data_IF_509468447152
#
_entry.id   IF_509468447152
#
_cell.length_a   1.000
_cell.length_b   1.000
_cell.length_c   1.000
_cell.angle_alpha   90.00
_cell.angle_beta   90.00
_cell.angle_gamma   90.00
#
_symmetry.space_group_name_H-M   'P 1'
#
loop_
_entity.id
_entity.type
_entity.pdbx_description
1 polymer ?
#
# COMPACT_ATOMS: atom_id res chain seq x y z
N UNK A 1 40.88 37.09 39.53
CA UNK A 1 40.90 36.73 37.81
C UNK A 1 41.37 35.01 37.98
N UNK A 2 41.11 34.24 37.65
CA UNK A 2 41.56 33.14 36.79
C UNK A 2 40.17 32.05 37.15
N UNK A 3 39.55 31.50 36.01
CA UNK A 3 39.45 30.88 35.30
C UNK A 3 39.04 29.22 35.78
N UNK A 4 37.73 29.28 34.84
CA UNK A 4 36.83 27.89 34.96
C UNK A 4 37.13 26.59 34.43
N UNK A 5 36.92 25.46 36.15
CA UNK A 5 36.64 24.18 35.38
C UNK A 5 34.55 23.85 35.30
N UNK A 6 34.48 23.83 33.87
CA UNK A 6 33.05 22.95 34.41
C UNK A 6 32.91 21.47 34.56
N UNK A 7 32.89 21.39 36.06
CA UNK A 7 32.62 19.80 35.89
C UNK A 7 31.24 19.24 35.13
N UNK A 8 31.80 18.68 33.74
CA UNK A 8 31.07 17.84 33.25
C UNK A 8 29.99 17.21 33.87
N UNK A 9 29.09 17.23 34.14
CA UNK A 9 28.20 15.86 34.84
C UNK A 9 28.12 14.98 33.65
N UNK A 10 29.05 14.37 33.80
CA UNK A 10 29.01 12.72 33.05
C UNK A 10 27.85 11.98 33.95
N UNK A 11 26.78 12.33 32.82
CA UNK A 11 25.51 11.16 33.17
C UNK A 11 25.79 9.76 33.71
N UNK A 12 26.06 9.62 34.67
CA UNK A 12 26.41 8.42 35.11
C UNK A 12 24.90 7.43 34.57
N UNK A 13 25.53 6.93 33.97
CA UNK A 13 24.42 5.86 33.16
C UNK A 13 25.09 3.92 33.40
N UNK A 14 23.74 4.13 34.14
CA UNK A 14 23.57 2.83 34.92
C UNK A 14 23.45 1.71 33.77
N UNK A 15 24.91 0.66 33.27
CA UNK A 15 24.38 -0.09 32.21
C UNK A 15 24.40 -1.19 33.14
N UNK A 16 23.44 -1.28 33.87
CA UNK A 16 22.64 -2.66 34.40
C UNK A 16 21.61 -2.16 34.52
N UNK A 17 21.13 -1.03 34.37
CA UNK A 17 19.59 -0.55 34.27
C UNK A 17 19.57 0.18 33.02
N UNK A 18 19.13 -0.63 31.89
CA UNK A 18 19.17 0.42 30.83
C UNK A 18 18.18 1.05 30.64
N UNK A 19 18.34 2.26 30.38
CA UNK A 19 17.19 3.16 30.10
C UNK A 19 15.54 2.72 29.30
N UNK A 20 16.26 2.18 28.51
CA UNK A 20 14.82 1.64 27.74
C UNK A 20 14.62 0.23 28.23
N UNK A 21 13.54 0.16 29.26
CA UNK A 21 13.04 -1.12 29.35
C UNK A 21 11.76 -1.20 28.64
N UNK A 22 11.84 -1.56 27.26
CA UNK A 22 10.86 -1.89 26.26
C UNK A 22 10.32 -3.07 27.44
N UNK A 23 9.19 -2.57 27.32
CA UNK A 23 8.65 -4.32 28.10
C UNK A 23 8.30 -5.54 26.79
N UNK A 24 8.74 -6.16 26.75
CA UNK A 24 9.05 -7.15 25.85
C UNK A 24 6.86 -7.32 25.25
N UNK A 25 6.55 -6.65 24.47
CA UNK A 25 5.32 -7.15 23.96
C UNK A 25 5.25 -8.66 23.46
N UNK A 26 4.88 -9.64 24.34
CA UNK A 26 4.04 -10.74 24.03
C UNK A 26 3.96 -10.60 22.87
N UNK A 27 4.19 -11.09 21.84
CA UNK A 27 3.75 -11.36 20.71
C UNK A 27 2.32 -12.32 19.98
N UNK A 28 1.61 -12.49 21.49
CA UNK A 28 0.14 -13.04 21.95
C UNK A 28 -0.69 -11.83 22.18
N UNK A 29 -1.29 -11.51 20.89
CA UNK A 29 -2.39 -10.80 21.04
C UNK A 29 -2.73 -9.26 20.70
N UNK A 30 -1.77 -8.64 20.25
CA UNK A 30 -1.72 -7.55 19.21
C UNK A 30 -2.98 -7.93 18.24
N UNK A 31 -4.19 -7.41 18.52
CA UNK A 31 -4.95 -7.48 17.58
C UNK A 31 -5.64 -6.48 16.92
N UNK A 32 -5.11 -6.87 15.93
CA UNK A 32 -5.16 -5.52 14.15
C UNK A 32 -6.38 -5.10 14.89
N UNK A 33 -6.22 -3.47 14.82
CA UNK A 33 -6.90 -2.46 14.64
C UNK A 33 -7.95 -2.68 13.25
N UNK A 34 -9.11 -2.44 14.19
CA UNK A 34 -10.53 -3.00 13.72
C UNK A 34 -10.45 -1.98 12.52
N UNK A 35 -9.80 -1.18 11.99
CA UNK A 35 -9.78 -0.72 10.94
C UNK A 35 -8.55 -0.87 9.88
N UNK A 36 -7.67 -1.25 10.29
CA UNK A 36 -6.36 -2.14 9.79
C UNK A 36 -6.94 -3.49 9.02
N UNK A 37 -7.74 -3.94 9.83
CA UNK A 37 -8.40 -5.24 9.40
C UNK A 37 -9.31 -5.33 8.19
N UNK A 38 -10.21 -3.93 8.53
CA UNK A 38 -11.24 -3.66 7.42
C UNK A 38 -10.53 -3.07 5.76
N UNK A 39 -9.09 -2.61 6.23
CA UNK A 39 -8.37 -2.45 4.60
C UNK A 39 -7.63 -4.05 4.40
N UNK A 40 -7.61 -4.48 5.08
CA UNK A 40 -6.42 -5.90 4.15
C UNK A 40 -7.90 -6.88 3.85
N UNK A 41 -8.95 -6.76 4.01
CA UNK A 41 -10.14 -7.53 3.80
C UNK A 41 -10.63 -6.87 2.70
N UNK A 42 -10.35 -5.55 2.22
CA UNK A 42 -10.98 -4.65 1.16
C UNK A 42 -10.04 -5.18 0.14
N UNK A 43 -8.60 -5.36 0.31
CA UNK A 43 -7.42 -5.38 -0.65
C UNK A 43 -7.55 -6.94 -1.17
N UNK A 44 -7.93 -8.07 -0.24
CA UNK A 44 -8.21 -9.19 -0.82
C UNK A 44 -8.77 -9.64 -1.94
N UNK A 45 -10.20 -8.57 -2.33
CA UNK A 45 -11.29 -8.19 -3.46
C UNK A 45 -10.07 -8.34 -4.56
N UNK A 46 -10.42 -9.61 -5.18
CA UNK A 46 -10.08 -9.54 -6.77
C UNK A 46 -10.51 -8.83 -7.28
N UNK A 47 -10.24 -7.82 -8.11
CA UNK A 47 -10.20 -6.74 -8.75
C UNK A 47 -10.48 -7.61 -10.26
N UNK A 48 -12.11 -7.38 -11.07
CA UNK A 48 -12.08 -7.32 -12.15
C UNK A 48 -11.54 -6.86 -12.92
N UNK A 49 -11.21 -6.69 -14.53
CA UNK A 49 -10.80 -5.48 -15.05
C UNK A 49 -12.60 -5.03 -15.65
N UNK A 50 -12.58 -3.90 -16.05
CA UNK A 50 -13.91 -3.04 -16.62
C UNK A 50 -14.03 -3.76 -18.01
N UNK A 51 -15.27 -3.85 -17.93
CA UNK A 51 -15.91 -4.27 -19.44
C UNK A 51 -16.16 -3.10 -20.05
N UNK A 52 -15.57 -2.91 -21.14
CA UNK A 52 -16.01 -1.53 -22.20
C UNK A 52 -16.27 -2.06 -23.33
N UNK A 53 -17.37 -1.47 -23.56
CA UNK A 53 -18.07 -1.73 -25.12
C UNK A 53 -17.65 -1.61 -26.15
N UNK A 54 -17.27 -2.58 -27.63
CA UNK A 54 -17.17 -2.07 -28.98
C UNK A 54 -17.92 -1.40 -29.64
N UNK A 55 -17.47 -0.22 -29.51
CA UNK A 55 -18.39 0.41 -30.71
C UNK A 55 -17.37 0.21 -32.32
N UNK A 56 -18.96 -0.23 -33.50
CA UNK A 56 -18.33 -0.40 -34.77
C UNK A 56 -19.20 0.66 -35.42
N UNK A 57 -18.07 1.25 -36.10
CA UNK A 57 -18.14 2.63 -37.08
C UNK A 57 -18.05 2.41 -38.17
N UNK A 58 -18.81 2.34 -39.31
CA UNK A 58 -18.36 2.44 -40.94
C UNK A 58 -18.02 3.73 -41.27
N UNK A 59 -17.17 3.68 -41.44
CA UNK A 59 -16.54 4.78 -42.31
C UNK A 59 -16.65 5.02 -44.04
N UNK A 60 -17.58 4.11 -44.58
CA UNK A 60 -17.79 3.85 -45.98
C UNK A 60 -19.28 4.36 -46.30
N UNK A 61 -19.34 3.70 -47.26
CA UNK A 61 -20.60 3.68 -48.09
C UNK A 61 -21.74 2.55 -47.55
N UNK A 62 -23.21 2.26 -47.91
CA UNK A 62 -24.27 1.80 -47.84
C UNK A 62 -23.78 0.01 -48.13
N UNK A 63 -23.02 0.35 -49.73
CA UNK A 63 -22.61 -0.19 -50.92
C UNK A 63 -20.86 -0.68 -50.59
N UNK A 64 -20.32 -0.06 -50.41
CA UNK A 64 -18.72 0.08 -49.49
C UNK A 64 -18.47 0.18 -48.26
N UNK A 65 -19.03 -0.67 -47.54
CA UNK A 65 -18.73 -0.63 -45.91
C UNK A 65 -17.10 -1.04 -45.37
N UNK A 66 -16.47 0.29 -44.36
CA UNK A 66 -15.33 0.31 -44.17
C UNK A 66 -15.43 0.22 -42.58
N UNK A 67 -15.99 -0.98 -42.01
CA UNK A 67 -16.22 -0.74 -40.60
C UNK A 67 -14.79 -0.87 -39.77
N UNK A 68 -14.54 0.24 -38.49
CA UNK A 68 -13.14 -0.05 -37.24
C UNK A 68 -14.11 -0.32 -36.28
N UNK A 69 -13.66 -1.01 -35.21
CA UNK A 69 -13.86 -1.04 -33.70
C UNK A 69 -12.98 -0.25 -32.29
N UNK A 70 -14.03 0.69 -32.24
CA UNK A 70 -13.31 1.49 -30.83
C UNK A 70 -14.06 0.84 -29.38
N UNK A 71 -12.88 0.66 -28.76
CA UNK A 71 -12.86 0.60 -27.65
C UNK A 71 -11.84 -0.43 -27.26
N UNK A 72 -11.54 -1.18 -26.04
CA UNK A 72 -10.94 -2.59 -25.20
C UNK A 72 -11.50 -3.30 -24.73
N UNK A 73 -11.70 -4.75 -24.93
CA UNK A 73 -12.04 -5.66 -24.81
C UNK A 73 -11.01 -6.87 -23.72
N UNK A 74 -11.14 -7.43 -23.59
CA UNK A 74 -9.89 -7.61 -22.67
C UNK A 74 -10.39 -9.46 -22.94
N UNK A 75 -10.11 -10.25 -23.78
CA UNK A 75 -10.04 -11.66 -23.91
C UNK A 75 -9.75 -12.87 -22.67
N UNK A 76 -10.46 -13.49 -22.40
CA UNK A 76 -10.12 -14.71 -21.65
C UNK A 76 -8.46 -15.30 -22.18
N UNK A 77 -7.58 -14.82 -21.97
CA UNK A 77 -6.49 -15.90 -22.21
C UNK A 77 -6.31 -17.13 -21.53
N UNK A 78 -7.11 -18.61 -21.98
CA UNK A 78 -7.33 -19.76 -21.41
C UNK A 78 -5.59 -20.11 -21.39
N UNK A 79 -5.09 -19.81 -20.59
CA UNK A 79 -3.91 -20.83 -20.08
C UNK A 79 -3.86 -21.91 -19.36
#
# INVERSE_FOLDING_TARGET
MAFAMNSSVMAQYDFDNPIYQAEEESEEDCELPAELARLLKQEERVIQPHQEELETINLGTEDDKREIKIGATLEDSTL
#
